data_IF_045505272858
#
_entry.id   IF_045505272858
#
_cell.length_a   1.000
_cell.length_b   1.000
_cell.length_c   1.000
_cell.angle_alpha   90.00
_cell.angle_beta   90.00
_cell.angle_gamma   90.00
#
_symmetry.space_group_name_H-M   'P 1'
#
loop_
_entity.id
_entity.type
_entity.pdbx_description
1 polymer ?
#
# COMPACT_ATOMS: atom_id res chain seq x y z
N UNK A 1 15.56 -42.51 1.74
CA UNK A 1 14.89 -40.85 2.17
C UNK A 1 13.45 -41.40 2.82
N UNK A 2 12.57 -41.61 4.19
CA UNK A 2 11.68 -41.24 4.17
C UNK A 2 10.81 -39.95 4.32
N UNK A 3 9.75 -40.53 3.63
CA UNK A 3 8.96 -39.58 3.23
C UNK A 3 8.62 -39.96 1.53
N UNK A 4 9.07 -40.34 0.48
CA UNK A 4 8.85 -40.80 -0.52
C UNK A 4 7.96 -41.84 -0.79
N UNK A 5 6.64 -42.10 -0.91
CA UNK A 5 5.34 -42.76 -1.68
C UNK A 5 5.75 -43.48 -2.96
N UNK A 6 6.20 -45.14 -2.48
CA UNK A 6 6.72 -45.56 -4.09
C UNK A 6 5.57 -45.57 -4.74
N UNK A 7 5.92 -44.92 -6.17
CA UNK A 7 4.91 -45.08 -7.13
C UNK A 7 4.61 -43.80 -7.88
N UNK A 8 4.67 -42.72 -7.32
CA UNK A 8 4.14 -41.03 -8.04
C UNK A 8 5.63 -40.83 -8.58
N UNK A 9 5.73 -40.53 -10.00
CA UNK A 9 6.91 -39.95 -10.18
C UNK A 9 7.22 -39.04 -10.09
N UNK A 10 8.08 -38.32 -9.74
CA UNK A 10 8.31 -36.62 -9.18
C UNK A 10 8.90 -35.94 -10.34
N UNK A 11 7.91 -34.84 -11.31
CA UNK A 11 8.20 -33.83 -11.75
C UNK A 11 9.09 -32.82 -11.19
N UNK A 12 10.32 -32.64 -11.39
CA UNK A 12 10.98 -31.84 -11.12
C UNK A 12 10.89 -30.11 -11.11
N UNK A 13 10.57 -29.58 -10.27
CA UNK A 13 10.29 -28.09 -11.05
C UNK A 13 11.49 -27.36 -11.94
N UNK A 14 11.45 -27.45 -13.02
CA UNK A 14 12.18 -27.32 -14.50
C UNK A 14 11.69 -27.72 -15.61
N UNK A 15 12.37 -26.94 -16.74
CA UNK A 15 11.66 -27.63 -17.78
C UNK A 15 12.29 -28.86 -18.23
N UNK A 16 11.04 -29.81 -18.03
CA UNK A 16 11.60 -31.24 -18.75
C UNK A 16 10.37 -31.20 -20.31
N UNK A 17 11.04 -32.34 -20.74
CA UNK A 17 9.89 -32.55 -21.68
C UNK A 17 8.91 -32.96 -21.75
N UNK A 18 7.81 -32.49 -22.23
CA UNK A 18 6.50 -33.15 -21.63
C UNK A 18 6.14 -34.82 -21.88
N UNK A 19 5.94 -35.43 -20.54
CA UNK A 19 6.00 -36.73 -21.01
C UNK A 19 4.99 -36.64 -22.34
N UNK A 20 4.84 -37.47 -23.18
CA UNK A 20 4.41 -37.54 -24.92
C UNK A 20 3.42 -39.03 -24.31
N UNK A 21 3.18 -39.79 -23.19
CA UNK A 21 2.58 -40.61 -22.47
C UNK A 21 1.61 -39.69 -22.19
N UNK A 22 -0.23 -40.50 -22.23
CA UNK A 22 -1.13 -39.75 -22.44
C UNK A 22 -1.78 -40.29 -20.70
N UNK A 23 -0.44 -40.83 -20.22
CA UNK A 23 -0.57 -41.03 -18.26
C UNK A 23 0.67 -40.37 -17.50
N UNK A 24 0.43 -39.02 -17.67
CA UNK A 24 1.22 -38.36 -16.77
C UNK A 24 0.18 -37.81 -15.52
N UNK A 25 0.35 -39.32 -14.80
CA UNK A 25 -0.22 -39.54 -12.77
C UNK A 25 0.15 -38.57 -12.45
N UNK A 26 0.59 -36.79 -12.84
CA UNK A 26 1.86 -35.97 -11.95
C UNK A 26 1.08 -34.68 -11.78
N UNK A 27 -0.02 -34.54 -12.39
CA UNK A 27 -0.98 -33.22 -11.51
C UNK A 27 -1.49 -33.28 -10.25
N UNK A 28 -1.11 -33.47 -9.17
CA UNK A 28 -1.46 -33.21 -7.70
C UNK A 28 -2.50 -32.34 -7.59
N UNK A 29 -3.78 -32.95 -7.36
CA UNK A 29 -4.60 -32.57 -6.97
C UNK A 29 -4.21 -31.05 -5.90
N UNK A 30 -4.58 -29.85 -5.51
CA UNK A 30 -4.65 -29.59 -4.51
C UNK A 30 -5.02 -29.54 -3.07
N UNK A 31 -5.64 -30.85 -3.20
CA UNK A 31 -6.11 -31.52 -1.79
C UNK A 31 -4.31 -32.55 -1.52
N UNK A 32 -4.10 -33.48 -2.48
CA UNK A 32 -2.84 -34.13 -2.33
C UNK A 32 -1.68 -33.60 -2.03
N UNK A 33 -1.19 -32.04 -2.43
CA UNK A 33 -0.20 -31.16 -2.05
C UNK A 33 -0.49 -31.04 -0.79
N UNK A 34 -1.42 -30.96 0.19
CA UNK A 34 -1.64 -30.05 1.48
C UNK A 34 -1.37 -31.78 2.24
N UNK A 35 -0.88 -33.11 1.76
CA UNK A 35 -1.32 -34.30 2.79
C UNK A 35 0.30 -34.70 2.98
N UNK A 36 1.56 -34.44 1.24
CA UNK A 36 2.65 -35.16 1.53
C UNK A 36 3.92 -34.30 1.50
N UNK A 37 3.89 -33.01 1.81
CA UNK A 37 4.78 -31.99 2.28
C UNK A 37 4.84 -31.19 3.54
N UNK A 38 4.95 -31.18 5.00
CA UNK A 38 5.45 -30.11 5.70
C UNK A 38 3.72 -29.22 5.86
N UNK A 39 2.80 -29.43 5.41
CA UNK A 39 1.65 -28.35 5.26
C UNK A 39 1.06 -27.96 6.60
N UNK A 40 1.50 -28.73 7.31
CA UNK A 40 1.58 -28.45 9.24
C UNK A 40 2.61 -27.14 9.49
N UNK A 41 3.53 -27.25 8.60
CA UNK A 41 4.75 -26.70 8.81
C UNK A 41 4.66 -25.12 7.94
N UNK A 42 3.81 -25.27 6.85
CA UNK A 42 3.87 -24.10 6.40
C UNK A 42 3.20 -22.99 7.36
N UNK A 43 3.72 -22.05 6.82
CA UNK A 43 3.56 -20.09 7.59
C UNK A 43 2.27 -20.78 7.70
N UNK A 44 1.07 -20.59 8.76
CA UNK A 44 0.00 -20.47 8.75
C UNK A 44 -0.75 -19.17 8.22
N UNK A 45 -1.52 -19.13 6.94
CA UNK A 45 -1.57 -17.75 6.28
C UNK A 45 -2.06 -16.95 7.65
N UNK A 46 -1.96 -15.45 7.61
CA UNK A 46 -1.76 -14.62 8.38
C UNK A 46 -3.68 -14.24 8.26
N UNK A 47 -4.38 -14.79 8.64
CA UNK A 47 -5.72 -14.58 8.87
C UNK A 47 -5.51 -13.38 9.16
N UNK A 48 -5.43 -12.13 8.56
CA UNK A 48 -5.64 -10.51 9.33
C UNK A 48 -6.76 -10.20 8.82
N UNK A 49 -7.46 -10.40 9.86
CA UNK A 49 -8.56 -9.46 10.05
C UNK A 49 -8.21 -7.68 10.06
N UNK A 50 -8.72 -7.09 9.07
CA UNK A 50 -8.84 -5.79 8.83
C UNK A 50 -9.36 -5.23 10.24
N UNK A 51 -8.36 -4.16 11.22
CA UNK A 51 -9.79 -4.02 12.52
C UNK A 51 -9.23 -2.05 12.29
N UNK A 52 -10.45 -1.86 12.51
CA UNK A 52 -10.55 -0.46 12.22
C UNK A 52 -9.70 0.54 13.47
N UNK A 53 -8.81 1.17 13.01
CA UNK A 53 -8.14 2.03 14.32
C UNK A 53 -9.06 3.21 14.44
N UNK A 54 -9.28 4.25 13.50
CA UNK A 54 -9.20 5.52 13.29
C UNK A 54 -9.77 6.04 12.04
N UNK A 55 -11.04 7.14 12.07
CA UNK A 55 -11.40 7.71 10.87
C UNK A 55 -11.28 9.69 11.18
N UNK A 56 -10.76 10.04 10.13
CA UNK A 56 -11.08 11.50 9.89
C UNK A 56 -11.81 11.98 8.84
N UNK A 57 -13.04 12.55 9.04
CA UNK A 57 -13.57 13.11 8.20
C UNK A 57 -13.33 14.91 7.93
N UNK A 58 -13.14 14.99 6.73
CA UNK A 58 -13.24 16.40 6.39
C UNK A 58 -14.04 17.25 6.45
N UNK A 59 -13.45 18.55 7.06
CA UNK A 59 -14.64 19.33 6.93
C UNK A 59 -14.83 20.69 6.28
N UNK A 60 -13.98 20.85 4.96
CA UNK A 60 -13.72 21.64 3.96
C UNK A 60 -13.16 22.92 4.53
N UNK A 61 -12.52 23.05 5.49
CA UNK A 61 -11.84 23.95 5.68
C UNK A 61 -10.50 23.65 6.48
N UNK A 62 -9.90 22.01 6.74
CA UNK A 62 -8.76 21.30 6.79
C UNK A 62 -7.99 20.87 6.06
N UNK A 63 -6.51 21.19 5.60
CA UNK A 63 -5.65 20.73 4.95
C UNK A 63 -4.85 19.64 5.61
N UNK A 64 -4.69 19.65 7.01
CA UNK A 64 -4.00 18.58 7.40
C UNK A 64 -4.48 18.04 9.12
N UNK A 65 -4.21 16.77 9.24
CA UNK A 65 -4.52 16.54 10.37
C UNK A 65 -3.40 14.74 10.92
N UNK A 66 -3.53 14.16 11.97
CA UNK A 66 -2.86 13.20 12.46
C UNK A 66 -3.34 12.02 12.99
N UNK A 67 -3.22 11.48 12.51
CA UNK A 67 -3.32 9.84 13.36
C UNK A 67 -2.41 9.67 14.58
N UNK A 68 -2.51 10.00 15.44
CA UNK A 68 -1.89 9.73 16.81
C UNK A 68 -1.92 8.25 17.62
N UNK A 69 -0.52 7.71 18.30
CA UNK A 69 -1.79 6.72 19.60
C UNK A 69 -2.03 5.30 18.82
N UNK A 70 -1.05 5.38 17.90
CA UNK A 70 -1.41 3.95 16.83
C UNK A 70 -1.10 2.97 17.43
N UNK A 71 -2.08 2.12 17.71
CA UNK A 71 -1.60 0.51 18.80
C UNK A 71 -0.62 0.07 17.81
N UNK A 72 0.80 -0.29 18.45
CA UNK A 72 1.86 -1.48 18.44
C UNK A 72 1.78 -2.90 18.03
N UNK A 73 0.19 -3.30 18.10
CA UNK A 73 -0.25 -4.67 18.13
C UNK A 73 -0.30 -5.16 17.06
N UNK A 74 -0.36 -4.44 15.68
CA UNK A 74 -0.32 -4.92 14.09
C UNK A 74 0.93 -4.84 13.38
N UNK A 75 0.77 -5.92 12.55
CA UNK A 75 1.84 -6.50 11.58
C UNK A 75 1.72 -5.05 10.67
N UNK A 76 1.16 -4.89 10.33
CA UNK A 76 1.12 -4.07 8.84
C UNK A 76 -0.05 -2.65 9.30
N UNK A 77 -0.04 -1.22 8.87
CA UNK A 77 -1.45 -0.64 8.66
C UNK A 77 -1.82 -0.13 7.41
N UNK A 78 -3.13 -0.30 7.20
CA UNK A 78 -3.28 0.44 6.08
C UNK A 78 -4.19 1.64 6.07
N UNK A 79 -3.99 2.55 5.47
CA UNK A 79 -4.87 3.75 5.32
C UNK A 79 -5.43 3.84 4.26
N UNK A 80 -6.58 4.93 3.42
CA UNK A 80 -7.92 4.61 2.81
C UNK A 80 -8.40 6.04 2.77
N UNK A 81 -8.44 6.71 1.64
CA UNK A 81 -9.08 8.02 1.12
C UNK A 81 -10.22 7.13 0.75
N UNK A 82 -11.84 7.43 1.00
CA UNK A 82 -12.69 7.44 0.35
C UNK A 82 -13.49 8.79 -0.02
N UNK A 83 -13.86 9.14 -0.62
CA UNK A 83 -14.83 10.59 -1.77
C UNK A 83 -13.93 11.80 -1.51
N UNK A 84 -12.56 11.66 -1.77
CA UNK A 84 -11.38 12.16 -1.88
C UNK A 84 -11.63 13.35 -2.62
N UNK A 85 -12.23 14.81 -2.26
CA UNK A 85 -12.41 16.19 -2.85
C UNK A 85 -11.18 17.70 -2.13
N UNK A 86 -10.87 17.80 -2.68
CA UNK A 86 -10.03 19.55 -2.00
C UNK A 86 -11.36 21.05 -2.69
N UNK A 87 -11.17 21.84 -1.49
CA UNK A 87 -11.06 22.75 -1.91
C UNK A 87 -10.26 23.93 -2.25
N UNK A 88 -10.30 24.59 -3.38
CA UNK A 88 -9.29 25.62 -4.52
C UNK A 88 -8.37 25.15 -4.81
N UNK A 89 -7.31 25.87 -4.95
CA UNK A 89 -6.03 25.72 -5.74
C UNK A 89 -4.86 24.91 -5.10
N UNK A 90 -4.99 23.62 -5.34
CA UNK A 90 -3.25 22.94 -4.36
C UNK A 90 -2.89 21.69 -5.43
N UNK A 91 -2.00 20.98 -4.69
CA UNK A 91 -1.87 19.63 -5.25
C UNK A 91 -1.02 18.88 -4.85
N UNK A 92 -1.39 17.66 -4.48
CA UNK A 92 -0.75 16.25 -3.97
C UNK A 92 -0.89 16.59 -2.91
N UNK A 93 -0.70 15.01 -2.03
CA UNK A 93 -1.00 14.28 -0.42
C UNK A 93 0.14 13.91 0.09
N UNK A 94 0.68 14.42 1.01
CA UNK A 94 1.73 14.01 1.87
C UNK A 94 1.32 13.15 2.87
N UNK A 95 2.07 12.50 3.03
CA UNK A 95 2.29 11.18 4.53
C UNK A 95 3.56 11.55 5.13
N UNK A 96 3.63 12.19 6.09
CA UNK A 96 4.69 12.12 7.35
C UNK A 96 4.70 11.02 8.04
N UNK A 97 5.18 10.66 8.49
CA UNK A 97 5.42 9.96 10.00
C UNK A 97 6.20 10.46 11.05
N UNK A 98 5.98 10.61 12.32
CA UNK A 98 6.59 10.78 13.74
C UNK A 98 7.11 12.18 13.21
N UNK A 99 6.30 13.15 12.63
CA UNK A 99 6.28 14.75 12.54
C UNK A 99 8.17 15.11 11.42
N UNK A 100 8.45 13.51 10.87
CA UNK A 100 9.59 14.04 10.06
C UNK A 100 9.15 14.17 8.69
N UNK A 101 9.72 15.24 8.38
CA UNK A 101 9.90 15.96 6.90
C UNK A 101 11.04 15.93 6.70
N UNK A 102 11.99 15.44 6.68
CA UNK A 102 13.24 15.42 6.80
C UNK A 102 13.39 14.48 4.53
N UNK A 103 13.39 15.62 3.90
CA UNK A 103 14.30 15.00 2.77
C UNK A 103 14.44 13.86 2.32
N UNK A 104 16.07 13.23 2.79
CA UNK A 104 16.71 11.96 2.55
C UNK A 104 15.73 10.83 3.53
N UNK A 105 15.07 11.22 4.27
CA UNK A 105 14.26 10.44 4.93
C UNK A 105 12.99 9.59 3.94
N UNK A 106 12.80 9.90 3.02
CA UNK A 106 11.96 9.29 2.21
C UNK A 106 12.30 9.59 0.75
N UNK A 107 11.64 8.38 0.58
CA UNK A 107 11.66 7.87 -1.31
C UNK A 107 10.49 7.77 -1.92
N UNK A 108 10.92 7.53 -3.08
CA UNK A 108 9.36 6.82 -3.87
C UNK A 108 9.47 6.43 -5.19
N UNK A 109 9.15 5.33 -6.24
CA UNK A 109 9.06 5.27 -7.19
C UNK A 109 7.23 4.60 -7.48
N UNK A 110 6.92 5.41 -8.81
CA UNK A 110 5.64 5.62 -9.28
C UNK A 110 5.41 5.57 -10.50
N UNK A 111 4.67 4.63 -10.87
CA UNK A 111 3.88 4.34 -12.11
C UNK A 111 2.59 4.75 -12.21
N UNK A 112 2.20 5.89 -13.21
CA UNK A 112 1.20 6.33 -13.70
C UNK A 112 0.77 6.66 -15.16
N UNK A 113 -0.45 6.29 -15.48
CA UNK A 113 -0.88 6.82 -16.79
C UNK A 113 -2.14 7.17 -17.04
N UNK A 114 -2.40 7.63 -18.30
CA UNK A 114 -3.98 7.82 -18.85
C UNK A 114 -4.09 7.61 -20.40
N UNK A 115 -4.81 7.19 -20.75
CA UNK A 115 -4.86 6.89 -21.88
C UNK A 115 -3.97 5.77 -22.40
N UNK A 116 -3.59 5.85 -23.05
CA UNK A 116 -2.57 5.65 -24.46
C UNK A 116 -0.53 5.89 -23.36
N UNK A 117 -1.14 6.96 -22.69
CA UNK A 117 0.63 7.41 -21.99
C UNK A 117 0.90 6.19 -20.61
N UNK A 118 1.80 6.53 -20.49
CA UNK A 118 2.44 5.81 -19.41
C UNK A 118 3.29 6.90 -19.08
N UNK A 119 3.83 6.95 -17.60
CA UNK A 119 4.75 7.84 -17.19
C UNK A 119 5.29 6.71 -15.66
N UNK A 120 6.92 7.25 -15.41
CA UNK A 120 7.39 6.79 -14.38
C UNK A 120 7.88 7.89 -13.68
N UNK A 121 7.89 7.88 -12.00
CA UNK A 121 8.43 8.72 -11.68
C UNK A 121 9.53 8.24 -10.56
N UNK A 122 10.76 8.96 -10.20
CA UNK A 122 11.18 8.06 -9.03
C UNK A 122 12.30 9.64 -8.45
N UNK A 123 11.87 9.64 -6.83
CA UNK A 123 12.91 10.25 -6.23
C UNK A 123 13.71 9.47 -4.75
N UNK A 124 14.47 9.65 -4.43
CA UNK A 124 15.32 8.98 -3.25
C UNK A 124 15.03 10.37 -2.04
N UNK A 125 14.64 11.42 -2.21
CA UNK A 125 14.86 12.88 -1.45
C UNK A 125 13.70 13.37 -1.50
N UNK A 126 12.26 12.82 -1.18
CA UNK A 126 10.82 13.78 -2.00
C UNK A 126 10.31 14.34 -0.51
N UNK A 127 10.91 14.20 0.86
CA UNK A 127 10.88 14.63 1.68
C UNK A 127 9.45 14.11 2.43
N UNK A 128 7.98 13.87 2.07
CA UNK A 128 7.07 12.92 2.14
C UNK A 128 7.08 11.99 1.39
N UNK A 129 6.01 11.56 1.57
CA UNK A 129 5.04 10.36 0.76
C UNK A 129 4.08 10.75 0.13
N UNK A 130 4.51 10.94 -1.62
CA UNK A 130 3.63 11.75 -2.26
C UNK A 130 2.33 10.96 -2.77
N UNK A 131 1.02 10.67 -2.31
CA UNK A 131 -0.14 9.99 -2.49
C UNK A 131 -0.81 9.97 -4.01
N UNK A 132 -0.14 11.66 -4.58
CA UNK A 132 -1.06 12.28 -6.05
C UNK A 132 -1.83 13.39 -5.29
N UNK A 133 -2.92 13.38 -6.73
CA UNK A 133 -3.45 14.69 -6.47
C UNK A 133 -5.14 14.11 -6.00
N UNK A 134 -5.42 15.47 -5.19
CA UNK A 134 -7.44 15.00 -5.37
C UNK A 134 -8.12 16.24 -6.13
N UNK A 135 -9.54 15.56 -6.44
CA UNK A 135 -9.70 16.35 -7.74
C UNK A 135 -10.82 17.73 -7.08
N UNK A 136 -10.47 18.73 -7.77
CA UNK A 136 -11.31 19.93 -7.37
C UNK A 136 -13.04 19.51 -7.15
N UNK A 137 -13.58 20.26 -6.49
CA UNK A 137 -14.68 19.92 -5.99
C UNK A 137 -15.92 19.92 -7.16
N UNK A 138 -15.45 20.22 -8.54
CA UNK A 138 -16.42 20.47 -9.93
C UNK A 138 -16.60 19.30 -10.46
N UNK A 139 -15.98 18.32 -9.72
CA UNK A 139 -16.09 16.88 -10.83
C UNK A 139 -16.67 16.02 -9.89
N UNK A 140 -17.25 14.99 -10.92
CA UNK A 140 -18.37 13.98 -9.93
C UNK A 140 -17.60 12.48 -9.63
N UNK A 141 -16.39 12.89 -10.13
CA UNK A 141 -15.34 11.87 -9.57
C UNK A 141 -14.75 11.85 -8.09
N UNK A 142 -14.95 11.33 -7.30
CA UNK A 142 -14.94 11.08 -6.23
C UNK A 142 -13.56 9.92 -6.07
N UNK A 143 -12.00 10.52 -5.42
CA UNK A 143 -10.90 9.74 -5.71
C UNK A 143 -10.81 8.33 -4.56
N UNK A 144 -10.55 7.46 -4.90
CA UNK A 144 -10.07 6.18 -4.07
C UNK A 144 -8.46 6.28 -3.60
N UNK A 145 -8.28 5.95 -2.83
CA UNK A 145 -6.44 6.07 -2.81
C UNK A 145 -6.22 4.75 -1.50
N UNK A 146 -5.45 3.81 -1.55
CA UNK A 146 -4.66 3.24 -0.66
C UNK A 146 -3.46 3.45 -0.12
N UNK A 147 -2.79 3.16 1.01
CA UNK A 147 -1.49 3.06 1.13
C UNK A 147 -1.28 2.19 2.49
N UNK A 148 -0.55 1.06 2.07
CA UNK A 148 -0.27 -0.04 3.19
C UNK A 148 1.40 -0.13 3.90
N UNK A 149 1.43 0.27 4.63
CA UNK A 149 2.73 0.07 5.97
C UNK A 149 2.71 -0.94 6.30
N UNK A 150 3.96 -1.36 5.54
CA UNK A 150 4.33 -2.64 6.08
C UNK A 150 5.42 -2.82 7.82
N UNK A 151 5.01 -3.33 8.64
CA UNK A 151 5.90 -3.35 9.63
C UNK A 151 6.54 -2.25 10.43
N UNK A 152 5.34 -1.42 10.38
CA UNK A 152 5.15 -0.01 10.96
C UNK A 152 5.38 0.25 12.34
N UNK A 153 5.61 -1.49 12.83
CA UNK A 153 5.53 -2.00 14.37
C UNK A 153 7.34 -1.42 14.65
N UNK A 154 8.34 -2.00 13.60
CA UNK A 154 9.53 -2.15 13.51
C UNK A 154 10.58 -1.10 13.84
N UNK A 155 11.59 -1.12 14.87
CA UNK A 155 12.35 0.05 15.35
C UNK A 155 13.73 -0.31 14.88
N UNK A 156 13.88 -0.97 14.01
CA UNK A 156 15.50 -1.78 13.61
C UNK A 156 15.67 -1.91 12.14
N UNK A 157 14.90 -1.66 11.28
CA UNK A 157 15.01 -1.37 10.22
C UNK A 157 13.95 0.17 9.58
N UNK A 158 14.21 0.41 8.49
CA UNK A 158 12.90 1.43 7.81
C UNK A 158 12.40 0.64 7.20
N UNK A 159 10.84 1.48 6.83
CA UNK A 159 9.43 0.99 6.66
C UNK A 159 9.25 0.90 5.71
N UNK A 160 8.75 -0.14 4.43
CA UNK A 160 8.37 0.54 3.54
C UNK A 160 7.19 0.64 2.89
N UNK A 161 6.21 1.57 2.16
CA UNK A 161 4.93 2.00 1.75
C UNK A 161 4.35 1.17 0.55
N UNK A 162 3.88 0.42 0.20
CA UNK A 162 2.44 0.18 -0.61
C UNK A 162 1.81 1.07 -0.91
N UNK A 163 1.76 2.26 -2.29
CA UNK A 163 0.03 2.75 -2.25
C UNK A 163 -0.39 2.66 -3.67
N UNK A 164 -1.67 2.90 -4.11
CA UNK A 164 -2.58 2.20 -4.80
C UNK A 164 -2.92 3.61 -5.08
N UNK A 165 -3.29 3.71 -5.95
CA UNK A 165 -3.88 5.07 -6.63
C UNK A 165 -5.14 5.04 -7.86
N UNK A 166 -6.28 5.22 -7.33
CA UNK A 166 -6.91 5.42 -8.17
C UNK A 166 -7.36 6.60 -8.47
N UNK A 167 -7.04 7.42 -8.98
CA UNK A 167 -7.64 8.88 -9.07
C UNK A 167 -7.55 9.45 -10.47
N UNK A 168 -8.78 9.91 -10.93
CA UNK A 168 -9.02 10.90 -11.99
C UNK A 168 -8.81 11.97 -11.77
N UNK A 169 -7.48 12.64 -11.75
CA UNK A 169 -7.08 13.87 -11.87
C UNK A 169 -7.40 14.90 -12.80
N UNK A 170 -7.67 15.95 -12.35
CA UNK A 170 -8.52 16.98 -13.57
C UNK A 170 -7.73 17.42 -14.62
N UNK A 171 -8.26 17.00 -16.22
CA UNK A 171 -7.04 17.05 -17.15
C UNK A 171 -6.21 15.81 -17.73
N UNK A 172 -6.14 15.26 -17.03
CA UNK A 172 -5.51 13.83 -17.36
C UNK A 172 -5.78 12.83 -16.60
N UNK A 173 -6.51 11.59 -16.79
CA UNK A 173 -6.92 11.06 -15.83
C UNK A 173 -5.83 9.96 -15.14
N UNK A 174 -4.78 10.16 -14.33
CA UNK A 174 -3.91 9.44 -13.77
C UNK A 174 -4.09 8.46 -12.97
N UNK A 175 -4.33 7.23 -13.38
CA UNK A 175 -4.18 5.59 -12.52
C UNK A 175 -3.07 5.55 -12.72
N UNK A 176 -2.69 5.13 -11.37
CA UNK A 176 -1.07 4.77 -10.56
C UNK A 176 -1.15 3.76 -9.57
N UNK A 177 0.56 3.20 -9.45
CA UNK A 177 0.65 2.33 -8.36
C UNK A 177 2.28 2.79 -8.34
N UNK A 178 2.73 2.96 -6.95
CA UNK A 178 3.97 3.17 -6.37
C UNK A 178 4.31 2.43 -5.00
N UNK A 179 5.67 2.96 -5.10
CA UNK A 179 6.01 2.27 -3.95
C UNK A 179 7.29 3.17 -3.47
N UNK A 180 7.03 3.14 -1.67
CA UNK A 180 7.11 4.28 -0.91
C UNK A 180 8.49 3.68 -0.15
N UNK A 181 9.40 4.55 0.27
CA UNK A 181 10.23 3.97 1.39
C UNK A 181 10.35 5.17 2.33
N UNK A 182 10.39 4.81 3.48
CA UNK A 182 10.80 5.56 4.78
C UNK A 182 12.38 5.13 5.77
N UNK A 183 13.52 5.48 5.63
CA UNK A 183 14.33 4.83 5.65
C UNK A 183 14.62 5.14 7.38
N UNK A 184 14.19 5.30 7.90
CA UNK A 184 14.68 5.86 9.59
C UNK A 184 14.15 4.35 10.17
N UNK A 185 15.07 4.37 10.95
CA UNK A 185 14.83 3.21 11.86
C UNK A 185 13.77 3.47 13.15
N UNK A 186 12.82 3.47 13.47
CA UNK A 186 11.63 3.89 14.47
C UNK A 186 10.21 3.53 14.03
N UNK A 187 9.81 3.06 15.17
CA UNK A 187 7.97 2.35 15.03
C UNK A 187 7.40 3.49 14.62
N UNK A 188 6.71 3.71 13.85
CA UNK A 188 5.30 4.80 13.54
C UNK A 188 4.59 4.62 14.31
N UNK A 189 4.81 5.75 15.11
CA UNK A 189 3.64 5.86 16.27
C UNK A 189 2.85 7.11 16.20
N UNK A 190 3.06 7.90 14.83
CA UNK A 190 2.04 9.42 14.19
C UNK A 190 2.30 8.94 12.89
N UNK A 191 0.90 9.58 12.14
CA UNK A 191 0.76 9.37 10.95
C UNK A 191 0.53 10.85 10.21
N UNK A 192 0.80 11.95 10.02
CA UNK A 192 0.29 13.32 9.47
C UNK A 192 -0.27 12.51 7.68
N UNK A 193 -0.95 13.69 7.56
CA UNK A 193 -1.91 13.52 6.38
C UNK A 193 -1.98 15.32 5.90
N UNK A 194 -0.94 15.30 4.75
CA UNK A 194 -1.02 17.21 4.76
C UNK A 194 -1.30 17.12 3.04
N UNK A 195 -2.02 18.25 2.64
CA UNK A 195 -2.33 18.85 1.44
C UNK A 195 -1.34 19.55 1.06
N UNK A 196 0.18 19.72 1.85
CA UNK A 196 0.88 20.59 0.91
C UNK A 196 2.40 19.65 0.50
N UNK A 197 2.08 18.37 0.66
CA UNK A 197 3.46 17.38 1.30
C UNK A 197 4.32 17.90 0.32
N UNK A 198 4.25 17.70 -1.14
CA UNK A 198 5.29 17.63 -2.07
C UNK A 198 5.71 18.89 -2.23
N UNK A 199 4.59 20.24 -2.47
CA UNK A 199 4.72 22.07 -2.58
C UNK A 199 4.32 22.63 -1.67
N UNK A 200 5.03 22.95 -0.58
CA UNK A 200 4.29 23.55 0.15
C UNK A 200 3.59 24.77 -0.03
N UNK A 201 3.80 25.15 -1.01
CA UNK A 201 3.25 26.76 -1.57
C UNK A 201 1.59 26.38 -2.16
N UNK A 202 1.45 24.71 -2.14
CA UNK A 202 -0.05 25.06 -3.11
C UNK A 202 -0.35 24.08 -2.11
N UNK A 203 -0.74 24.42 -0.80
CA UNK A 203 -1.95 23.83 0.06
C UNK A 203 -3.30 23.96 -0.22
N UNK A 204 -4.10 22.99 0.31
CA UNK A 204 -5.70 23.26 0.18
C UNK A 204 -6.69 22.05 1.12
N UNK A 205 -7.68 22.75 1.52
CA UNK A 205 -8.23 22.16 2.37
C UNK A 205 -8.96 20.71 1.66
N UNK A 206 -9.34 19.81 1.98
CA UNK A 206 -9.98 18.51 2.06
C UNK A 206 -10.99 19.00 2.23
N UNK A 207 -12.47 18.44 0.90
CA UNK A 207 -13.36 19.44 1.08
C UNK A 207 -14.56 18.21 1.23
N UNK A 208 -15.78 18.02 2.10
CA UNK A 208 -16.91 17.31 2.49
C UNK A 208 -17.06 16.55 1.19
N UNK A 209 -17.40 14.75 1.11
CA UNK A 209 -17.40 14.22 2.01
C UNK A 209 -15.89 13.18 2.27
N UNK A 210 -14.70 14.17 2.07
CA UNK A 210 -13.73 13.09 1.95
C UNK A 210 -13.39 12.88 3.68
N UNK A 211 -13.05 11.24 3.39
CA UNK A 211 -12.70 10.41 4.59
C UNK A 211 -11.05 9.80 4.55
N UNK A 212 -10.63 9.60 5.40
CA UNK A 212 -9.44 9.16 5.66
C UNK A 212 -9.78 8.15 6.62
N UNK A 213 -9.33 6.94 6.43
CA UNK A 213 -9.96 5.90 7.92
C UNK A 213 -8.53 5.27 7.48
N UNK A 214 -7.85 4.58 8.58
CA UNK A 214 -6.66 3.98 9.41
C UNK A 214 -7.12 2.56 9.78
N UNK A 215 -6.36 1.69 9.46
CA UNK A 215 -6.74 0.16 9.78
C UNK A 215 -5.58 -0.66 10.15
N UNK A 216 -5.70 -1.29 11.52
CA UNK A 216 -4.64 -2.72 11.41
C UNK A 216 -4.78 -3.74 10.71
N UNK A 217 -3.47 -4.20 10.07
CA UNK A 217 -3.62 -6.07 9.47
C UNK A 217 -2.50 -6.56 10.18
N UNK A 218 -3.38 -7.71 10.80
CA UNK A 218 -3.10 -9.04 11.42
C UNK A 218 -2.44 -8.24 13.06
N UNK A 219 -2.06 -9.16 13.49
CA UNK A 219 -0.93 -9.37 14.82
C UNK A 219 0.52 -9.46 14.54
N UNK A 220 1.38 -8.61 14.96
CA UNK A 220 2.66 -8.18 14.93
C UNK A 220 2.94 -9.85 14.82
#
# INVERSE_FOLDING_TARGET
MPGISAGKTWSRIGAEVAPTSSTASGVWQIGEVAENVGAGTWPTHVKGTMEYIAQYAADGSTGEFEFTSIPQKYRSLRIVMSQGKRVGTGTNIGIWFNGDSTGGNYGYSVMYGYGSNASYLFSRNSGTINMGDCPTGNVNDSQIWMCDIANYSNASTGTTCHIWQGANQQGGNNTGIGGFAYSVASAITTIEINSSGYNPGLSYNYDTPTLFTLFGIGLA
#
